data_IF_846346546135
#
_entry.id   IF_846346546135
#
_cell.length_a   1.000
_cell.length_b   1.000
_cell.length_c   1.000
_cell.angle_alpha   90.00
_cell.angle_beta   90.00
_cell.angle_gamma   90.00
#
_symmetry.space_group_name_H-M   'P 1'
#
loop_
_entity.id
_entity.type
_entity.pdbx_description
1 polymer ?
#
# COMPACT_ATOMS: atom_id res chain seq x y z
N UNK A 1 31.85 -18.17 19.76
CA UNK A 1 30.86 -17.43 20.72
C UNK A 1 29.34 -17.02 19.35
N UNK A 2 28.25 -17.34 19.88
CA UNK A 2 26.96 -17.27 18.85
C UNK A 2 26.77 -16.30 18.58
N UNK A 3 25.72 -15.65 17.74
CA UNK A 3 25.40 -14.29 17.39
C UNK A 3 24.71 -13.82 18.45
N UNK A 4 24.87 -12.68 18.77
CA UNK A 4 24.24 -11.59 19.52
C UNK A 4 22.26 -11.84 19.41
N UNK A 5 21.98 -11.62 20.15
CA UNK A 5 20.40 -11.79 20.01
C UNK A 5 19.65 -10.43 19.01
N UNK A 6 20.37 -9.14 19.22
CA UNK A 6 19.63 -8.32 17.60
C UNK A 6 20.34 -8.58 16.53
N UNK A 7 21.19 -10.07 16.34
CA UNK A 7 21.67 -10.14 15.07
C UNK A 7 20.95 -11.25 13.67
N UNK A 8 20.15 -11.67 15.06
CA UNK A 8 19.21 -13.25 14.76
C UNK A 8 18.80 -13.64 12.95
N UNK A 9 18.25 -12.38 13.05
CA UNK A 9 17.86 -12.41 11.42
C UNK A 9 18.93 -12.44 10.19
N UNK A 10 20.43 -12.04 11.20
CA UNK A 10 21.13 -11.78 9.79
C UNK A 10 21.45 -12.65 9.22
N UNK A 11 21.09 -14.63 9.76
CA UNK A 11 21.56 -16.02 9.30
C UNK A 11 20.67 -15.73 7.76
N UNK A 12 19.66 -15.05 7.06
CA UNK A 12 18.63 -15.32 6.10
C UNK A 12 19.41 -14.54 5.28
N UNK A 13 20.79 -13.33 5.37
CA UNK A 13 20.82 -12.40 4.28
C UNK A 13 21.80 -12.99 3.13
N UNK A 14 22.42 -14.10 2.86
CA UNK A 14 23.14 -14.11 1.84
C UNK A 14 22.36 -16.01 1.20
N UNK A 15 20.68 -16.47 1.76
CA UNK A 15 20.06 -17.26 1.66
C UNK A 15 18.68 -16.67 1.20
N UNK A 16 18.55 -16.27 -0.04
CA UNK A 16 17.19 -15.75 -1.27
C UNK A 16 16.36 -16.77 -1.01
N UNK A 17 15.79 -17.68 -0.65
CA UNK A 17 14.86 -18.82 -0.51
C UNK A 17 14.39 -18.71 0.86
N UNK A 18 15.42 -18.49 1.64
CA UNK A 18 14.97 -18.18 3.44
C UNK A 18 14.46 -16.76 3.26
N UNK A 19 15.05 -15.97 2.86
CA UNK A 19 14.61 -14.26 2.88
C UNK A 19 13.55 -14.37 2.54
N UNK A 20 13.11 -15.22 1.39
CA UNK A 20 11.72 -14.52 0.61
C UNK A 20 10.65 -15.45 1.71
N UNK A 21 10.81 -16.56 2.45
CA UNK A 21 9.80 -17.54 3.40
C UNK A 21 9.70 -16.73 4.49
N UNK A 22 10.63 -15.65 4.98
CA UNK A 22 10.34 -14.65 5.80
C UNK A 22 9.50 -13.21 5.40
N UNK A 23 9.57 -12.95 4.34
CA UNK A 23 8.98 -11.36 3.79
C UNK A 23 7.06 -12.33 3.23
N UNK A 24 7.14 -13.31 3.22
CA UNK A 24 6.03 -13.94 2.80
C UNK A 24 5.29 -13.78 4.51
N UNK A 25 5.84 -14.36 5.36
CA UNK A 25 5.69 -14.59 6.74
C UNK A 25 5.32 -13.53 7.56
N UNK A 26 5.94 -12.35 7.10
CA UNK A 26 5.77 -10.83 7.88
C UNK A 26 4.40 -10.36 6.76
N UNK A 27 4.23 -10.60 5.16
CA UNK A 27 2.97 -10.37 5.13
C UNK A 27 1.92 -10.90 5.46
N UNK A 28 1.82 -12.35 5.58
CA UNK A 28 0.96 -12.76 6.41
C UNK A 28 0.28 -12.28 7.96
N UNK A 29 0.96 -12.26 8.69
CA UNK A 29 1.41 -11.17 9.65
C UNK A 29 0.53 -9.81 9.28
N UNK A 30 0.67 -8.94 8.46
CA UNK A 30 0.21 -7.67 8.46
C UNK A 30 -0.96 -7.64 7.68
N UNK A 31 -1.44 -9.14 7.55
CA UNK A 31 -2.97 -9.36 6.76
C UNK A 31 -3.89 -9.53 7.84
N UNK A 32 -2.95 -10.81 8.54
CA UNK A 32 -3.82 -11.03 9.40
C UNK A 32 -3.66 -10.07 10.43
N UNK A 33 -3.20 -9.17 10.98
CA UNK A 33 -3.51 -8.17 11.93
C UNK A 33 -5.20 -7.31 11.12
N UNK A 34 -4.15 -6.78 9.60
CA UNK A 34 -5.63 -6.11 9.67
C UNK A 34 -7.04 -6.47 9.14
N UNK A 35 -6.84 -8.19 9.15
CA UNK A 35 -8.53 -8.59 9.72
C UNK A 35 -9.00 -8.53 11.34
N UNK A 36 -7.86 -8.80 12.13
CA UNK A 36 -8.05 -8.81 13.59
C UNK A 36 -8.71 -7.70 14.01
N UNK A 37 -8.00 -6.36 13.34
CA UNK A 37 -8.58 -5.27 13.69
C UNK A 37 -9.74 -4.93 12.92
N UNK A 38 -9.95 -5.55 11.84
CA UNK A 38 -11.44 -5.31 11.56
C UNK A 38 -12.56 -5.68 11.54
N UNK A 39 -12.05 -7.08 12.27
CA UNK A 39 -13.40 -7.92 13.00
C UNK A 39 -13.54 -7.85 14.72
N UNK A 40 -12.54 -6.82 15.00
CA UNK A 40 -12.92 -6.22 16.38
C UNK A 40 -13.31 -4.92 16.45
N UNK A 41 -13.07 -4.02 15.42
CA UNK A 41 -14.44 -3.26 15.35
C UNK A 41 -15.06 -3.59 14.73
N UNK A 42 -15.85 -4.35 13.85
CA UNK A 42 -17.05 -4.83 13.80
C UNK A 42 -17.64 -5.18 15.10
N UNK A 43 -17.14 -5.95 15.65
CA UNK A 43 -17.90 -6.82 16.61
C UNK A 43 -18.55 -5.65 18.02
N UNK A 44 -17.85 -4.44 17.59
CA UNK A 44 -17.72 -3.23 19.52
C UNK A 44 -18.50 -2.22 18.13
N UNK A 45 -18.52 -2.32 16.73
CA UNK A 45 -19.50 -1.10 16.10
C UNK A 45 -20.76 -1.08 16.36
N UNK A 46 -21.29 -0.09 16.52
CA UNK A 46 -22.62 0.11 16.25
C UNK A 46 -23.23 1.35 15.47
N UNK A 47 -23.83 1.05 14.56
CA UNK A 47 -24.13 1.90 13.56
C UNK A 47 -25.55 2.52 13.20
N UNK A 48 -26.29 2.60 14.42
CA UNK A 48 -27.36 3.10 14.55
C UNK A 48 -27.99 5.04 14.29
N UNK A 49 -26.60 5.27 14.99
CA UNK A 49 -26.47 6.93 14.77
C UNK A 49 -25.41 7.74 14.51
N UNK A 50 -25.73 7.62 12.98
CA UNK A 50 -24.69 7.93 12.19
C UNK A 50 -23.95 9.85 12.26
N UNK A 51 -25.29 10.41 12.34
CA UNK A 51 -25.10 11.93 12.81
C UNK A 51 -24.12 12.02 14.44
N UNK A 52 -24.37 11.70 15.50
CA UNK A 52 -24.35 11.91 16.23
C UNK A 52 -23.12 11.01 16.97
N UNK A 53 -22.97 10.06 16.92
CA UNK A 53 -22.08 8.84 17.07
C UNK A 53 -21.48 8.36 16.00
N UNK A 54 -20.68 9.02 14.26
CA UNK A 54 -20.43 8.76 13.75
C UNK A 54 -19.10 7.31 13.99
N UNK A 55 -18.52 6.78 12.99
CA UNK A 55 -17.17 5.86 13.12
C UNK A 55 -16.13 6.43 13.69
N UNK A 56 -15.95 7.74 13.68
CA UNK A 56 -14.47 8.05 14.04
C UNK A 56 -14.92 8.48 15.68
N UNK A 57 -15.67 8.65 16.24
CA UNK A 57 -16.21 8.63 17.51
C UNK A 57 -16.09 7.44 18.37
N UNK A 58 -16.01 6.30 17.85
CA UNK A 58 -16.26 5.03 18.23
C UNK A 58 -15.41 4.12 17.79
N UNK A 59 -14.23 5.06 17.13
CA UNK A 59 -12.57 4.13 16.22
C UNK A 59 -12.84 2.70 15.43
N UNK A 60 -14.52 3.15 14.35
CA UNK A 60 -14.77 1.75 13.49
C UNK A 60 -14.51 2.35 12.11
N UNK A 61 -14.18 1.25 11.26
CA UNK A 61 -15.22 1.66 9.93
C UNK A 61 -16.74 0.73 9.79
N UNK A 62 -17.58 1.36 9.12
CA UNK A 62 -18.65 0.53 8.47
C UNK A 62 -19.18 0.64 7.30
N UNK A 63 -19.64 0.16 6.01
CA UNK A 63 -20.87 0.52 5.32
C UNK A 63 -21.05 -0.89 4.60
N UNK A 64 -21.94 -1.64 4.39
CA UNK A 64 -22.40 -3.04 3.86
C UNK A 64 -22.63 -2.99 2.54
N UNK A 65 -21.95 -3.84 1.58
CA UNK A 65 -21.86 -4.08 0.46
C UNK A 65 -21.47 -5.75 -0.13
N UNK A 66 -22.40 -6.74 -0.33
CA UNK A 66 -22.48 -8.14 -0.55
C UNK A 66 -20.53 -8.90 -0.24
N UNK A 67 -20.68 -9.62 -0.93
CA UNK A 67 -19.05 -10.01 -0.71
C UNK A 67 -17.79 -9.32 -0.29
N UNK A 68 -18.32 -7.82 -1.24
CA UNK A 68 -17.14 -7.16 -0.21
C UNK A 68 -17.68 -6.40 0.83
N UNK A 69 -18.65 -6.88 1.81
CA UNK A 69 -18.74 -6.03 3.13
C UNK A 69 -17.60 -6.54 3.99
N UNK A 70 -18.09 -5.48 4.93
CA UNK A 70 -17.09 -5.63 6.58
C UNK A 70 -16.97 -6.75 7.46
N UNK A 71 -17.85 -7.51 6.63
CA UNK A 71 -17.48 -8.91 6.75
C UNK A 71 -16.47 -10.30 5.75
N UNK A 72 -17.02 -9.35 4.56
CA UNK A 72 -16.19 -10.38 4.15
C UNK A 72 -14.69 -9.90 3.49
N UNK A 73 -14.25 -8.79 3.38
CA UNK A 73 -13.16 -8.38 3.17
C UNK A 73 -12.50 -8.82 4.44
N UNK A 74 -11.92 -8.95 5.89
CA UNK A 74 -11.85 -9.86 6.51
C UNK A 74 -12.13 -10.93 6.06
N UNK A 75 -12.79 -11.82 6.00
CA UNK A 75 -13.04 -12.88 5.80
C UNK A 75 -11.57 -13.46 4.65
N UNK A 76 -11.79 -12.81 3.35
CA UNK A 76 -10.83 -12.73 2.87
C UNK A 76 -9.16 -12.65 2.90
N UNK A 77 -9.19 -11.72 4.00
CA UNK A 77 -7.48 -11.24 4.51
C UNK A 77 -7.35 -12.61 5.43
N UNK A 78 -7.99 -13.33 6.41
CA UNK A 78 -7.85 -14.35 7.08
C UNK A 78 -7.59 -15.67 6.02
N UNK A 79 -8.34 -15.90 4.69
CA UNK A 79 -7.33 -16.78 3.89
C UNK A 79 -6.19 -16.63 3.30
N UNK A 80 -5.97 -15.50 2.48
CA UNK A 80 -4.97 -14.75 2.43
C UNK A 80 -3.65 -15.25 3.40
N UNK A 81 -3.80 -14.73 4.67
CA UNK A 81 -2.87 -15.02 5.61
C UNK A 81 -2.74 -16.13 6.01
N UNK A 82 -3.43 -16.97 5.93
CA UNK A 82 -3.51 -19.03 5.94
C UNK A 82 -2.61 -19.09 4.96
N UNK A 83 -3.05 -18.95 3.82
CA UNK A 83 -2.20 -19.44 2.39
C UNK A 83 -0.75 -18.81 2.93
N UNK A 84 -0.61 -17.60 2.55
CA UNK A 84 0.84 -17.07 2.85
C UNK A 84 1.68 -17.58 3.87
N UNK A 85 0.83 -17.90 5.12
CA UNK A 85 1.76 -19.10 6.26
C UNK A 85 1.98 -20.45 5.42
N UNK A 86 1.13 -21.14 5.08
CA UNK A 86 1.30 -22.49 4.14
C UNK A 86 2.85 -21.86 3.41
N UNK A 87 2.54 -20.79 2.07
CA UNK A 87 3.39 -20.82 1.65
C UNK A 87 4.96 -20.59 2.02
N UNK A 88 5.08 -19.56 2.83
CA UNK A 88 5.99 -19.19 3.81
C UNK A 88 6.86 -20.28 4.37
N UNK A 89 6.09 -21.39 4.98
CA UNK A 89 6.52 -22.61 5.70
C UNK A 89 7.41 -23.92 4.03
N UNK A 90 6.28 -23.24 2.88
CA UNK A 90 7.22 -24.47 1.96
C UNK A 90 8.84 -23.69 1.89
N UNK A 91 8.37 -22.46 1.22
CA UNK A 91 9.75 -21.92 0.73
C UNK A 91 10.53 -21.92 2.11
N UNK A 92 10.24 -21.77 3.14
CA UNK A 92 11.34 -22.22 4.46
C UNK A 92 12.01 -23.82 4.21
N UNK A 93 11.05 -24.84 3.65
CA UNK A 93 11.68 -26.07 4.16
C UNK A 93 12.53 -26.36 2.51
N UNK A 94 11.60 -25.47 1.59
CA UNK A 94 12.27 -26.05 0.12
C UNK A 94 13.49 -24.97 0.05
N UNK A 95 14.25 -24.45 0.65
CA UNK A 95 15.36 -23.31 0.58
C UNK A 95 16.45 -23.88 -0.84
N UNK A 96 16.50 -24.76 -1.58
CA UNK A 96 17.85 -24.79 -2.16
C UNK A 96 17.27 -25.19 -3.96
N UNK A 97 16.56 -23.94 -4.44
CA UNK A 97 16.05 -23.75 -5.32
C UNK A 97 16.98 -23.32 -6.69
N UNK A 98 17.09 -24.14 -7.45
CA UNK A 98 18.28 -23.88 -8.74
C UNK A 98 17.97 -22.24 -9.07
N UNK A 99 16.94 -21.68 -9.78
CA UNK A 99 16.50 -20.26 -9.74
C UNK A 99 17.22 -19.28 -9.16
N UNK A 100 17.91 -19.38 -7.88
CA UNK A 100 18.59 -18.48 -7.20
C UNK A 100 20.16 -18.76 -7.71
N UNK A 101 20.31 -19.79 -7.63
CA UNK A 101 21.83 -20.29 -8.09
C UNK A 101 22.49 -19.72 -9.17
N UNK A 102 23.29 -19.14 -9.40
CA UNK A 102 24.18 -18.45 -10.65
C UNK A 102 25.06 -19.82 -11.21
N UNK A 103 24.29 -19.97 -12.15
CA UNK A 103 24.86 -21.52 -12.97
C UNK A 103 26.42 -22.05 -13.02
N UNK A 104 27.26 -20.01 -13.08
CA UNK A 104 28.69 -19.84 -13.79
C UNK A 104 29.38 -20.57 -12.15
N UNK A 105 28.64 -19.94 -10.77
CA UNK A 105 29.46 -20.21 -9.59
C UNK A 105 28.90 -20.96 -8.83
N UNK A 106 28.13 -21.13 -8.95
CA UNK A 106 27.14 -22.60 -7.76
C UNK A 106 26.82 -21.88 -6.54
N UNK A 107 26.55 -20.27 -6.71
CA UNK A 107 26.30 -19.53 -5.38
C UNK A 107 25.02 -18.73 -5.43
N UNK A 108 24.16 -18.46 -4.54
CA UNK A 108 23.03 -17.59 -4.64
C UNK A 108 23.65 -16.12 -5.22
N UNK A 109 22.56 -15.56 -5.95
CA UNK A 109 22.67 -14.49 -6.59
C UNK A 109 21.35 -13.75 -6.93
N UNK A 110 20.94 -12.71 -6.88
CA UNK A 110 20.14 -12.21 -7.21
C UNK A 110 20.39 -11.09 -8.05
N UNK A 111 19.71 -10.54 -9.56
CA UNK A 111 20.14 -9.28 -10.33
C UNK A 111 18.94 -8.05 -9.68
N UNK A 112 19.21 -7.60 -8.69
CA UNK A 112 18.48 -6.67 -8.04
C UNK A 112 17.98 -5.44 -8.72
N UNK A 113 18.79 -4.73 -10.16
CA UNK A 113 18.52 -3.83 -10.79
C UNK A 113 16.81 -4.39 -12.01
N UNK A 114 17.59 -5.82 -12.47
CA UNK A 114 16.07 -6.30 -13.29
C UNK A 114 15.14 -6.48 -12.39
N UNK A 115 15.27 -7.01 -10.83
CA UNK A 115 14.24 -7.46 -10.04
C UNK A 115 13.40 -5.91 -9.51
N UNK A 116 13.93 -4.81 -9.35
CA UNK A 116 13.30 -3.68 -9.54
C UNK A 116 12.51 -3.17 -10.55
N UNK A 117 13.36 -3.41 -11.95
CA UNK A 117 12.33 -3.26 -13.24
C UNK A 117 10.82 -3.86 -12.74
N UNK A 118 10.63 -5.30 -13.22
CA UNK A 118 9.77 -6.41 -12.88
C UNK A 118 8.86 -5.90 -11.53
N UNK A 119 9.63 -5.22 -10.27
CA UNK A 119 8.62 -4.90 -9.18
C UNK A 119 7.77 -3.40 -9.89
N UNK A 120 8.48 -2.54 -10.17
CA UNK A 120 8.33 -0.79 -10.73
C UNK A 120 7.18 -1.52 -11.85
N UNK A 121 7.22 -1.98 -13.02
CA UNK A 121 6.34 -2.63 -14.12
C UNK A 121 4.52 -2.73 -13.40
N UNK A 122 4.82 -3.81 -12.78
CA UNK A 122 3.71 -4.44 -11.74
C UNK A 122 3.30 -3.69 -10.85
N UNK A 123 3.64 -2.66 -10.22
CA UNK A 123 3.49 -1.50 -9.59
C UNK A 123 2.69 -0.78 -10.21
N UNK A 124 3.56 -0.11 -11.61
CA UNK A 124 2.74 0.94 -12.41
C UNK A 124 1.47 0.43 -12.86
N UNK A 125 1.20 -0.61 -13.55
CA UNK A 125 0.17 -1.46 -13.84
C UNK A 125 -0.74 -1.15 -12.97
N UNK A 126 -0.72 -1.55 -11.81
CA UNK A 126 -1.41 -1.56 -10.37
C UNK A 126 -2.13 -0.30 -10.34
N UNK A 127 -1.29 1.04 -10.29
CA UNK A 127 -1.17 2.28 -10.06
C UNK A 127 -2.45 2.73 -10.65
N UNK A 128 -2.36 2.52 -12.20
CA UNK A 128 -2.59 2.86 -13.27
C UNK A 128 -4.49 2.24 -13.57
N UNK A 129 -4.01 0.89 -13.23
CA UNK A 129 -5.34 0.01 -13.01
C UNK A 129 -6.45 0.33 -12.47
N UNK A 130 -5.71 1.21 -10.74
CA UNK A 130 -6.66 1.42 -9.36
C UNK A 130 -7.12 3.24 -10.25
N UNK A 131 -5.82 3.50 -10.57
CA UNK A 131 -6.38 5.27 -10.91
C UNK A 131 -7.83 5.41 -12.36
N UNK A 132 -7.43 4.39 -13.41
CA UNK A 132 -8.18 4.51 -14.35
C UNK A 132 -9.57 3.45 -14.37
N UNK A 133 -9.48 2.57 -13.70
CA UNK A 133 -10.69 1.49 -13.10
C UNK A 133 -11.03 1.78 -12.14
N UNK A 134 -10.81 1.88 -10.82
CA UNK A 134 -11.28 1.74 -9.71
C UNK A 134 -11.77 3.01 -9.10
N UNK A 135 -10.77 3.95 -9.35
CA UNK A 135 -11.56 5.76 -9.00
C UNK A 135 -12.36 6.26 -9.37
N UNK A 136 -12.09 6.25 -11.21
CA UNK A 136 -12.73 6.47 -12.20
C UNK A 136 -14.15 5.66 -12.34
N UNK A 137 -14.55 4.84 -11.59
CA UNK A 137 -15.82 3.68 -11.77
C UNK A 137 -16.22 3.51 -12.74
N UNK A 138 -15.12 3.26 -13.94
CA UNK A 138 -15.13 2.42 -15.16
C UNK A 138 -15.31 1.26 -14.95
N UNK A 139 -14.84 0.20 -13.87
CA UNK A 139 -14.98 -1.05 -13.93
C UNK A 139 -14.60 -1.09 -12.05
N UNK A 140 -15.09 -0.09 -11.07
CA UNK A 140 -14.96 -0.11 -9.76
C UNK A 140 -15.59 0.33 -9.00
N UNK A 141 -15.93 0.68 -7.24
CA UNK A 141 -16.38 0.96 -6.36
C UNK A 141 -16.37 2.40 -6.44
N UNK A 142 -15.72 3.29 -7.30
CA UNK A 142 -15.41 4.15 -6.72
C UNK A 142 -14.29 4.94 -5.67
N UNK A 143 -14.63 6.12 -5.24
CA UNK A 143 -14.00 6.97 -4.05
C UNK A 143 -15.02 7.26 -3.07
N UNK A 144 -14.78 7.98 -1.87
CA UNK A 144 -15.63 8.66 -1.26
C UNK A 144 -15.28 10.43 -1.42
N UNK A 145 -16.25 10.87 -1.99
CA UNK A 145 -16.15 12.42 -1.69
C UNK A 145 -17.39 13.23 -0.84
N UNK A 146 -17.02 13.87 -0.38
CA UNK A 146 -17.77 14.89 0.47
C UNK A 146 -17.92 16.22 -0.04
N UNK A 147 -19.31 17.23 0.43
CA UNK A 147 -19.23 18.30 0.37
C UNK A 147 -18.19 19.00 1.16
N UNK A 148 -17.70 20.35 1.24
CA UNK A 148 -17.19 20.89 2.46
C UNK A 148 -17.57 21.29 3.56
N UNK A 149 -18.50 20.99 3.62
CA UNK A 149 -19.02 21.07 5.17
C UNK A 149 -19.07 19.50 5.82
N UNK A 150 -18.48 18.12 4.87
CA UNK A 150 -18.81 17.14 5.74
C UNK A 150 -20.43 16.75 5.65
N UNK A 151 -21.12 16.79 5.29
CA UNK A 151 -22.66 16.85 5.31
C UNK A 151 -22.99 15.68 4.68
N UNK A 152 -22.67 15.45 3.11
CA UNK A 152 -23.16 14.68 2.02
C UNK A 152 -22.31 13.36 2.06
N UNK A 153 -21.18 13.55 2.07
CA UNK A 153 -20.09 12.14 1.82
C UNK A 153 -20.75 11.10 1.33
N UNK A 154 -20.24 10.77 -0.37
CA UNK A 154 -20.88 9.13 -0.45
C UNK A 154 -20.04 8.78 -1.29
N UNK A 155 -19.77 7.35 -1.59
CA UNK A 155 -19.09 7.16 -2.62
C UNK A 155 -19.65 7.18 -4.39
N UNK A 156 -18.78 7.99 -4.87
CA UNK A 156 -18.53 8.32 -6.08
C UNK A 156 -18.22 8.54 -7.27
N UNK A 157 -18.33 8.42 -8.33
CA UNK A 157 -17.41 8.04 -9.53
C UNK A 157 -16.71 10.14 -9.61
N UNK A 158 -15.34 9.85 -9.69
CA UNK A 158 -14.73 11.41 -9.70
C UNK A 158 -14.17 11.02 -11.39
N UNK A 159 -14.00 11.96 -12.09
CA UNK A 159 -13.33 12.74 -13.24
C UNK A 159 -11.99 12.91 -13.02
N UNK A 160 -10.87 12.54 -14.14
CA UNK A 160 -9.23 13.66 -13.96
C UNK A 160 -9.49 14.59 -14.36
N UNK A 161 -8.89 15.24 -13.37
CA UNK A 161 -8.65 16.80 -13.15
C UNK A 161 -6.72 16.74 -14.21
N UNK A 162 -7.17 17.21 -15.48
CA UNK A 162 -5.72 17.65 -16.01
C UNK A 162 -5.24 19.10 -16.10
N UNK A 163 -6.19 20.07 -15.45
CA UNK A 163 -5.25 21.36 -15.07
C UNK A 163 -4.96 21.78 -14.27
N UNK A 164 -4.88 23.23 -13.79
CA UNK A 164 -4.04 23.72 -12.59
C UNK A 164 -4.91 22.81 -11.30
N UNK A 165 -5.87 22.89 -11.63
CA UNK A 165 -6.88 22.11 -10.16
C UNK A 165 -6.26 20.77 -10.19
N UNK A 166 -5.80 19.96 -10.88
CA UNK A 166 -5.12 18.56 -10.76
C UNK A 166 -3.93 18.65 -9.70
N UNK A 167 -3.62 20.02 -9.23
CA UNK A 167 -2.52 20.24 -8.41
C UNK A 167 -3.14 20.44 -6.87
N UNK A 168 -4.50 20.50 -6.59
CA UNK A 168 -5.40 21.02 -5.41
C UNK A 168 -5.61 20.20 -4.51
N UNK A 169 -5.09 19.41 -3.74
CA UNK A 169 -4.86 18.50 -2.88
C UNK A 169 -6.77 18.59 -2.09
N UNK A 170 -7.31 18.98 -2.34
CA UNK A 170 -8.78 19.23 -1.88
C UNK A 170 -9.66 18.86 -3.11
N UNK A 171 -9.14 18.64 -4.61
CA UNK A 171 -9.95 18.17 -5.49
C UNK A 171 -9.68 16.79 -5.92
N UNK A 172 -10.55 15.84 -5.62
CA UNK A 172 -10.69 14.37 -5.89
C UNK A 172 -10.08 14.02 -7.11
N UNK A 173 -10.31 14.90 -8.33
CA UNK A 173 -10.25 15.01 -9.59
C UNK A 173 -8.17 14.42 -10.11
N UNK A 174 -7.33 15.38 -8.81
CA UNK A 174 -5.94 15.07 -8.61
C UNK A 174 -5.55 13.76 -8.42
N UNK A 175 -6.48 12.19 -7.48
CA UNK A 175 -5.80 11.41 -7.12
C UNK A 175 -6.01 10.49 -8.53
N UNK A 176 -7.70 10.81 -9.60
CA UNK A 176 -7.59 10.14 -10.84
C UNK A 176 -6.42 10.11 -11.80
N UNK A 177 -6.15 12.01 -12.33
CA UNK A 177 -5.27 12.09 -13.08
C UNK A 177 -3.59 11.89 -12.38
N UNK A 178 -3.66 11.79 -11.12
CA UNK A 178 -2.10 11.72 -10.38
C UNK A 178 -1.94 9.43 -10.65
N UNK A 179 -2.87 8.53 -10.32
CA UNK A 179 -2.89 7.80 -10.64
C UNK A 179 -2.39 6.87 -11.92
N UNK A 180 -2.94 7.90 -13.11
CA UNK A 180 -3.08 7.64 -14.08
C UNK A 180 -1.87 8.13 -14.81
N UNK A 181 -1.70 9.52 -14.53
CA UNK A 181 -0.23 9.88 -14.87
C UNK A 181 1.46 9.13 -14.64
N UNK A 182 0.97 8.98 -13.33
CA UNK A 182 2.35 8.26 -12.33
C UNK A 182 2.58 6.98 -12.90
N UNK A 183 1.19 6.10 -13.23
CA UNK A 183 1.02 4.67 -13.54
C UNK A 183 1.86 4.54 -14.73
N UNK A 184 1.55 5.18 -15.95
CA UNK A 184 1.93 5.66 -17.51
C UNK A 184 3.17 5.69 -16.97
N UNK A 185 4.03 6.75 -16.30
CA UNK A 185 5.63 7.14 -16.21
C UNK A 185 6.20 5.59 -15.28
N UNK A 186 5.60 5.00 -14.65
CA UNK A 186 6.18 3.64 -13.80
C UNK A 186 6.26 2.80 -15.00
N UNK A 187 5.32 2.60 -15.90
CA UNK A 187 5.15 1.23 -16.84
C UNK A 187 6.42 2.11 -17.66
N UNK A 188 6.51 3.34 -17.95
CA UNK A 188 7.56 3.87 -19.37
C UNK A 188 8.87 3.81 -18.32
N UNK A 189 9.15 4.16 -17.30
CA UNK A 189 10.43 4.12 -16.54
C UNK A 189 10.89 2.61 -16.13
N UNK A 190 10.12 1.50 -16.18
CA UNK A 190 10.06 0.08 -16.26
C UNK A 190 10.99 -0.20 -17.54
N UNK A 191 10.01 -0.40 -18.66
CA UNK A 191 10.71 -0.88 -19.22
C UNK A 191 12.44 -0.13 -19.81
N UNK A 192 12.38 1.23 -18.71
CA UNK A 192 14.29 1.49 -19.64
C UNK A 192 14.81 0.78 -18.20
N UNK A 193 14.15 0.29 -17.36
CA UNK A 193 15.25 -0.13 -16.11
C UNK A 193 15.27 -1.68 -16.23
N UNK A 194 14.50 -2.39 -17.46
CA UNK A 194 14.68 -4.06 -18.25
C UNK A 194 15.11 -3.98 -19.32
N UNK A 195 15.50 -2.58 -19.92
CA UNK A 195 16.10 -2.39 -21.33
C UNK A 195 17.56 -1.79 -20.76
N UNK A 196 17.88 -1.46 -19.73
CA UNK A 196 19.27 -0.49 -19.78
C UNK A 196 19.53 -1.48 -18.35
N UNK A 197 20.97 -1.45 -18.62
CA UNK A 197 22.12 -1.95 -18.05
C UNK A 197 23.00 -0.99 -16.77
N UNK A 198 22.57 -1.30 -15.41
CA UNK A 198 23.27 0.40 -14.92
C UNK A 198 24.88 0.63 -14.77
N UNK A 199 24.85 1.78 -15.23
CA UNK A 199 26.19 2.30 -15.62
C UNK A 199 26.78 1.64 -14.48
N UNK A 200 28.50 1.33 -14.72
CA UNK A 200 29.54 0.89 -13.58
C UNK A 200 29.68 1.78 -12.52
N UNK A 201 29.68 3.18 -12.81
CA UNK A 201 29.79 4.02 -11.61
C UNK A 201 29.12 3.80 -10.34
N UNK A 202 27.73 4.08 -11.05
CA UNK A 202 26.01 3.66 -10.11
C UNK A 202 26.21 2.72 -9.38
N UNK A 203 26.60 1.51 -9.91
CA UNK A 203 26.88 0.44 -9.43
C UNK A 203 28.15 0.28 -8.20
N UNK A 204 28.98 0.57 -8.20
CA UNK A 204 30.11 0.18 -7.26
C UNK A 204 30.08 1.13 -6.27
N UNK A 205 28.96 2.68 -6.47
CA UNK A 205 28.73 3.68 -5.74
C UNK A 205 27.92 3.31 -4.95
N UNK A 206 26.47 3.20 -5.31
CA UNK A 206 25.43 2.76 -4.43
C UNK A 206 25.33 1.45 -3.61
N UNK A 207 25.94 0.40 -4.19
CA UNK A 207 26.31 -0.77 -3.71
C UNK A 207 24.94 -1.36 -3.11
N UNK A 208 23.56 -0.81 -4.18
CA UNK A 208 22.28 -1.55 -3.74
C UNK A 208 22.21 -1.82 -2.04
N UNK A 209 22.40 -0.50 -1.52
CA UNK A 209 21.95 -0.99 -0.14
C UNK A 209 20.77 0.35 0.70
N UNK A 210 20.41 -0.29 1.49
CA UNK A 210 19.04 0.13 2.46
C UNK A 210 18.29 1.55 2.06
N UNK A 211 18.04 1.77 0.71
CA UNK A 211 17.08 3.20 -0.02
C UNK A 211 15.63 2.79 0.08
N UNK A 212 15.43 1.68 0.43
CA UNK A 212 13.82 1.47 0.62
C UNK A 212 13.35 2.23 1.86
N UNK A 213 14.55 1.92 2.90
CA UNK A 213 13.71 2.62 4.38
C UNK A 213 13.43 4.18 4.28
N UNK A 214 14.24 4.65 3.56
CA UNK A 214 14.94 6.20 3.23
C UNK A 214 12.89 6.82 2.29
N UNK A 215 12.75 6.01 1.46
CA UNK A 215 11.58 5.96 0.78
C UNK A 215 10.30 6.20 1.37
N UNK A 216 10.34 4.94 1.99
CA UNK A 216 9.45 4.32 3.26
C UNK A 216 8.85 5.47 4.29
N UNK A 217 10.03 5.91 5.02
CA UNK A 217 9.96 7.41 6.05
C UNK A 217 9.57 8.27 4.96
N UNK A 218 9.82 8.54 3.90
CA UNK A 218 9.13 9.90 3.61
C UNK A 218 8.08 10.37 2.95
N UNK A 219 7.45 8.70 2.59
CA UNK A 219 5.82 8.09 2.62
C UNK A 219 5.08 8.37 4.05
N UNK A 220 5.71 7.96 5.11
CA UNK A 220 5.32 7.88 6.33
C UNK A 220 5.31 9.69 6.97
N UNK A 221 6.04 10.38 6.48
CA UNK A 221 5.93 11.73 6.79
C UNK A 221 4.56 12.81 5.85
N UNK A 222 5.00 12.11 4.94
CA UNK A 222 3.58 12.92 3.83
C UNK A 222 2.18 12.38 4.23
N UNK A 223 2.24 10.88 4.68
CA UNK A 223 0.63 10.76 5.00
C UNK A 223 0.53 10.98 6.08
N UNK A 224 1.42 11.46 7.49
CA UNK A 224 0.82 11.46 8.65
C UNK A 224 0.66 13.76 8.31
N UNK A 225 1.30 14.04 7.16
CA UNK A 225 1.02 15.89 7.21
C UNK A 225 -0.47 16.04 7.01
N UNK A 226 -0.50 14.91 5.57
CA UNK A 226 -1.65 14.98 4.94
C UNK A 226 -3.00 14.55 5.68
N UNK A 227 -2.93 13.36 6.98
CA UNK A 227 -3.89 13.47 7.57
C UNK A 227 -4.31 14.71 8.75
N UNK A 228 -3.00 14.75 8.94
CA UNK A 228 -3.11 16.47 10.12
C UNK A 228 -3.82 17.44 9.43
N UNK A 229 -3.49 17.76 8.63
CA UNK A 229 -4.04 18.75 7.56
C UNK A 229 -5.34 19.00 6.88
N UNK A 230 -5.87 17.57 6.76
CA UNK A 230 -7.18 17.09 5.94
C UNK A 230 -6.51 17.58 4.55
N UNK A 231 -7.47 16.69 3.58
CA UNK A 231 -7.19 16.64 2.13
C UNK A 231 -8.26 15.77 1.33
N UNK A 232 -8.68 16.10 0.38
CA UNK A 232 -9.40 15.25 -0.46
C UNK A 232 -9.19 13.21 0.16
N UNK A 233 -8.46 12.82 0.36
CA UNK A 233 -8.11 11.16 0.55
C UNK A 233 -8.42 11.46 2.41
N UNK A 234 -8.40 12.40 2.80
CA UNK A 234 -8.42 12.34 4.69
C UNK A 234 -10.27 12.93 4.78
N UNK A 235 -11.06 12.75 4.38
CA UNK A 235 -12.72 13.40 4.61
C UNK A 235 -12.85 13.46 6.11
N UNK A 236 -13.85 14.50 6.90
CA UNK A 236 -13.94 14.58 8.30
C UNK A 236 -14.82 13.63 8.59
N UNK A 237 -16.11 12.82 7.91
CA UNK A 237 -16.62 12.24 7.86
C UNK A 237 -16.05 10.80 8.30
N UNK A 238 -14.90 10.54 7.70
CA UNK A 238 -14.84 9.22 8.37
C UNK A 238 -12.87 9.92 9.42
N UNK A 239 -12.80 10.83 9.64
CA UNK A 239 -11.04 10.92 10.21
C UNK A 239 -11.31 11.97 11.62
N UNK A 240 -12.51 12.55 11.17
CA UNK A 240 -12.62 13.71 12.26
C UNK A 240 -12.62 15.14 11.58
N UNK A 241 -13.28 16.31 12.10
CA UNK A 241 -12.30 17.30 11.88
C UNK A 241 -10.96 17.88 12.37
N UNK A 242 -10.21 18.51 11.32
CA UNK A 242 -9.32 19.10 11.76
C UNK A 242 -9.00 20.20 12.41
N UNK A 243 -8.24 20.15 13.64
CA UNK A 243 -7.41 21.39 14.69
C UNK A 243 -7.87 22.71 13.68
N UNK A 244 -7.52 22.69 12.59
CA UNK A 244 -7.39 24.27 11.90
C UNK A 244 -8.91 24.54 11.95
N UNK A 245 -9.94 23.71 10.91
CA UNK A 245 -11.20 24.05 11.13
C UNK A 245 -11.91 24.76 12.54
N UNK A 246 -11.34 23.84 13.57
CA UNK A 246 -11.84 24.80 15.15
C UNK A 246 -11.25 26.32 15.21
N UNK A 247 -9.44 25.87 15.09
CA UNK A 247 -8.94 27.11 15.41
C UNK A 247 -9.61 28.17 14.92
N UNK A 248 -9.86 28.12 13.34
CA UNK A 248 -11.27 29.47 12.60
C UNK A 248 -12.13 29.50 12.47
N UNK A 249 -12.90 28.70 13.41
CA UNK A 249 -14.34 28.84 13.19
C UNK A 249 -14.59 28.97 12.47
N UNK A 250 -14.37 27.52 11.67
CA UNK A 250 -15.02 27.41 10.05
C UNK A 250 -16.40 27.09 10.10
N UNK A 251 -17.03 25.86 11.08
CA UNK A 251 -18.38 25.64 11.43
C UNK A 251 -19.42 26.80 11.85
#
# INVERSE_FOLDING_TARGET
MGFPWYRVHTIVLNDPDQLLSVHIMHTALVTGWADSMALYELAVFYPSYPVLDPMWRQGGTVTNLGIWSYEGVPGEHIVFSGLRILEAIWHWVYWDLKIFCDERTGKPSLDLPKIFGIHLFLSGVAYFGFGAFHVTGLYGPRIWVSDLYGLMGKVQLVNPAWGMEGFDPFVPGEIVSHHIAAGTLGILADLFHLSVCTPQSLYKGLRYGSISITVVFFVSFDVTETMWYGLATTPIELFELTRYQRDQGYF
#
